data_IF_050427231818
#
_entry.id   IF_050427231818
#
_cell.length_a   1.000
_cell.length_b   1.000
_cell.length_c   1.000
_cell.angle_alpha   90.00
_cell.angle_beta   90.00
_cell.angle_gamma   90.00
#
_symmetry.space_group_name_H-M   'P 1'
#
loop_
_entity.id
_entity.type
_entity.pdbx_description
1 polymer ?
#
# COMPACT_ATOMS: atom_id res chain seq x y z
N UNK A 1 12.38 6.06 13.84
CA UNK A 1 12.47 7.17 12.50
C UNK A 1 14.07 8.06 12.05
N UNK A 2 13.87 7.62 11.03
CA UNK A 2 15.26 8.64 10.72
C UNK A 2 15.22 10.42 10.85
N UNK A 3 15.93 11.38 11.95
CA UNK A 3 15.94 12.40 12.14
C UNK A 3 16.38 12.66 10.75
N UNK A 4 15.40 14.06 9.82
CA UNK A 4 16.15 14.55 8.81
C UNK A 4 15.19 14.57 7.73
N UNK A 5 14.28 13.60 7.36
CA UNK A 5 13.72 14.00 6.33
C UNK A 5 12.85 15.08 6.08
N UNK A 6 13.04 16.04 4.68
CA UNK A 6 12.74 17.06 4.67
C UNK A 6 11.64 17.04 3.12
N UNK A 7 10.75 17.18 3.42
CA UNK A 7 9.39 17.34 2.91
C UNK A 7 9.77 18.55 2.17
N UNK A 8 9.68 18.19 0.47
CA UNK A 8 9.56 19.44 -0.38
C UNK A 8 8.39 18.86 -1.10
N UNK A 9 7.43 19.82 -1.36
CA UNK A 9 6.29 20.17 -1.90
C UNK A 9 6.70 21.27 -2.99
N UNK A 10 5.88 21.32 -3.78
CA UNK A 10 5.88 21.92 -5.10
C UNK A 10 6.75 21.65 -6.01
N UNK A 11 7.51 20.26 -6.34
CA UNK A 11 8.64 20.30 -7.14
C UNK A 11 8.20 19.32 -8.40
N UNK A 12 7.19 19.06 -8.46
CA UNK A 12 6.73 18.07 -9.40
C UNK A 12 7.30 16.35 -9.36
N UNK A 13 7.52 16.44 -7.90
CA UNK A 13 8.62 14.88 -7.08
C UNK A 13 7.37 13.82 -7.05
N UNK A 14 7.72 12.62 -7.15
CA UNK A 14 6.81 11.59 -6.99
C UNK A 14 6.87 11.21 -5.10
N UNK A 15 6.09 10.74 -4.27
CA UNK A 15 6.11 10.86 -3.05
C UNK A 15 5.74 8.92 -2.96
N UNK A 16 6.41 8.60 -2.29
CA UNK A 16 6.67 7.27 -1.82
C UNK A 16 6.16 7.30 -0.71
N UNK A 17 4.85 7.20 0.11
CA UNK A 17 4.21 7.26 0.83
C UNK A 17 4.00 5.14 1.98
N UNK A 18 4.18 5.51 3.11
CA UNK A 18 3.56 4.29 4.00
C UNK A 18 3.27 4.85 5.09
N UNK A 19 1.84 4.25 5.22
CA UNK A 19 1.43 4.36 6.19
C UNK A 19 0.96 2.97 6.99
N UNK A 20 0.81 2.82 8.47
CA UNK A 20 0.51 1.88 8.96
C UNK A 20 -0.74 1.68 9.65
N UNK A 21 -1.50 0.21 9.86
CA UNK A 21 -2.36 0.38 10.73
C UNK A 21 -1.91 0.71 12.28
N UNK A 22 -2.99 1.02 12.92
CA UNK A 22 -2.44 1.13 14.68
C UNK A 22 -2.08 0.29 14.80
N UNK A 23 -1.13 0.44 16.16
CA UNK A 23 -0.74 -0.72 16.42
C UNK A 23 -0.04 -1.81 15.85
N UNK A 24 0.27 -1.56 14.38
CA UNK A 24 0.39 -2.26 13.44
C UNK A 24 -0.71 -3.73 13.49
N UNK A 25 -1.79 -3.26 13.62
CA UNK A 25 -2.93 -4.68 13.65
C UNK A 25 -2.94 -4.49 12.65
N UNK A 26 -3.79 -5.79 12.02
CA UNK A 26 -3.68 -6.31 10.51
C UNK A 26 -5.57 -5.74 10.39
N UNK A 27 -5.66 -4.56 10.31
CA UNK A 27 -7.25 -3.95 10.23
C UNK A 27 -7.46 -4.31 8.76
N UNK A 28 -6.31 -4.41 7.86
CA UNK A 28 -6.56 -4.56 6.33
C UNK A 28 -6.83 -6.01 6.20
N UNK A 29 -6.86 -6.77 6.86
CA UNK A 29 -6.55 -8.27 6.79
C UNK A 29 -7.39 -9.38 5.81
N UNK A 30 -8.50 -8.85 6.01
CA UNK A 30 -9.57 -9.37 5.58
C UNK A 30 -9.23 -8.73 3.69
N UNK A 31 -9.89 -9.80 2.41
CA UNK A 31 -9.86 -9.04 1.85
C UNK A 31 -11.14 -7.90 1.17
N UNK A 32 -11.98 -7.59 1.57
CA UNK A 32 -13.04 -7.09 1.94
C UNK A 32 -12.44 -5.47 2.25
N UNK A 33 -11.58 -5.66 3.30
CA UNK A 33 -10.80 -4.39 3.62
C UNK A 33 -10.27 -3.76 2.89
N UNK A 34 -9.47 -4.89 2.37
CA UNK A 34 -8.73 -4.48 0.81
C UNK A 34 -9.09 -3.85 -0.34
N UNK A 35 -10.28 -4.42 -0.54
CA UNK A 35 -10.63 -4.07 -1.90
C UNK A 35 -11.52 -2.38 -1.71
N UNK A 36 -12.46 -2.66 -0.11
CA UNK A 36 -12.76 -0.84 0.14
C UNK A 36 -11.60 0.10 0.36
N UNK A 37 -10.23 -0.31 0.70
CA UNK A 37 -9.24 0.63 0.34
C UNK A 37 -8.93 1.26 -1.18
N UNK A 38 -9.02 0.23 -1.82
CA UNK A 38 -8.72 -0.15 -2.90
C UNK A 38 -9.61 1.58 -3.83
N UNK A 39 -10.71 0.70 -3.24
CA UNK A 39 -12.01 1.69 -4.12
C UNK A 39 -12.25 2.77 -3.45
N UNK A 40 -11.66 3.15 -2.66
CA UNK A 40 -11.52 4.69 -1.71
C UNK A 40 -10.42 5.45 -2.65
N UNK A 41 -9.40 4.55 -2.59
CA UNK A 41 -8.46 5.03 -3.11
C UNK A 41 -8.16 5.60 -4.57
N UNK A 42 -8.81 4.76 -4.81
CA UNK A 42 -9.17 6.12 -6.24
C UNK A 42 -10.39 6.72 -6.84
N UNK A 43 -11.29 6.51 -5.96
CA UNK A 43 -12.05 7.83 -5.71
C UNK A 43 -11.43 8.86 -5.35
N UNK A 44 -10.10 8.92 -4.14
CA UNK A 44 -9.50 10.18 -3.87
C UNK A 44 -8.44 10.36 -4.61
N UNK A 45 -7.76 9.66 -5.70
CA UNK A 45 -6.91 9.68 -7.10
C UNK A 45 -7.79 10.52 -7.80
N UNK A 46 -8.92 10.58 -8.34
CA UNK A 46 -9.92 11.35 -9.22
C UNK A 46 -10.61 12.64 -8.34
N UNK A 47 -10.68 12.78 -7.41
CA UNK A 47 -10.60 13.91 -6.74
C UNK A 47 -10.34 15.13 -6.40
N UNK A 48 -8.63 14.52 -6.05
CA UNK A 48 -7.27 15.47 -5.75
C UNK A 48 -6.27 15.50 -7.13
N UNK A 49 -6.44 14.47 -8.03
CA UNK A 49 -6.10 14.56 -9.57
C UNK A 49 -4.72 14.43 -9.43
N UNK A 50 -4.28 13.16 -9.05
CA UNK A 50 -2.93 13.06 -8.47
C UNK A 50 -2.61 11.96 -9.49
N UNK A 51 -1.36 11.21 -10.10
CA UNK A 51 -1.40 10.09 -10.96
C UNK A 51 -0.83 8.80 -9.60
N UNK A 52 -1.19 7.92 -9.53
CA UNK A 52 -0.38 6.61 -9.22
C UNK A 52 0.46 6.24 -10.22
N UNK A 53 1.48 5.56 -9.65
CA UNK A 53 2.12 5.09 -10.44
C UNK A 53 2.86 3.84 -9.55
N UNK A 54 2.62 3.58 -8.47
CA UNK A 54 2.24 2.15 -7.81
C UNK A 54 1.68 1.71 -6.40
N UNK A 55 1.29 0.71 -6.21
CA UNK A 55 0.81 0.33 -4.66
C UNK A 55 0.87 -0.73 -4.49
N UNK A 56 0.67 -0.93 -2.84
CA UNK A 56 0.70 -2.30 -2.46
C UNK A 56 -0.12 -2.61 -0.97
N UNK A 57 -1.39 -3.09 -0.96
CA UNK A 57 -2.15 -2.90 -0.03
C UNK A 57 -1.90 -4.36 0.77
N UNK A 58 -1.06 -4.22 2.17
CA UNK A 58 -0.41 -5.35 3.18
C UNK A 58 -1.52 -5.52 4.46
N UNK A 59 -1.67 -6.56 5.20
CA UNK A 59 -2.81 -6.96 5.91
C UNK A 59 -2.34 -5.46 7.13
N UNK A 60 -1.17 -4.74 7.78
CA UNK A 60 -1.17 -4.13 8.62
C UNK A 60 -1.17 -2.72 7.94
N UNK A 61 -0.25 -2.66 6.86
CA UNK A 61 0.00 -1.41 6.49
C UNK A 61 -0.12 -1.12 4.49
N UNK A 62 0.27 -0.02 4.34
CA UNK A 62 0.38 0.12 3.17
C UNK A 62 1.45 1.08 2.38
N UNK A 63 1.86 0.66 1.20
CA UNK A 63 2.44 1.77 0.50
C UNK A 63 2.04 2.29 -0.99
N UNK A 64 2.27 3.41 -1.16
CA UNK A 64 1.73 4.23 -2.57
C UNK A 64 3.03 5.25 -2.96
N UNK A 65 3.00 4.68 -4.37
CA UNK A 65 4.30 5.86 -5.45
C UNK A 65 3.24 6.72 -5.94
N UNK A 66 2.87 8.01 -5.58
CA UNK A 66 1.74 9.15 -6.48
C UNK A 66 2.63 10.11 -6.78
N UNK A 67 2.04 10.70 -7.55
CA UNK A 67 2.62 12.20 -7.96
C UNK A 67 2.18 13.46 -7.38
N UNK A 68 2.69 14.52 -7.12
CA UNK A 68 1.79 15.49 -6.28
C UNK A 68 0.49 15.62 -6.92
N UNK A 69 -0.78 15.74 -6.30
CA UNK A 69 -1.77 16.03 -6.54
C UNK A 69 -2.05 17.82 -6.73
N UNK A 70 -2.65 17.83 -8.31
CA UNK A 70 -3.22 18.83 -8.59
C UNK A 70 -4.03 19.59 -7.96
N UNK A 71 -4.74 19.24 -6.91
CA UNK A 71 -5.85 19.70 -5.56
C UNK A 71 -5.18 19.54 -4.79
N UNK A 72 -4.98 20.40 -4.15
CA UNK A 72 -4.68 20.56 -2.20
C UNK A 72 -3.10 19.62 -2.26
N UNK A 73 -2.71 19.07 -1.06
CA UNK A 73 -1.13 18.85 -1.04
C UNK A 73 -1.24 17.50 -0.72
N UNK A 74 0.06 16.57 -0.89
CA UNK A 74 -0.12 15.26 -0.25
C UNK A 74 -0.52 14.98 1.27
N UNK A 75 -0.16 15.89 2.21
CA UNK A 75 -0.41 15.76 3.67
C UNK A 75 -2.23 16.01 3.50
N UNK A 76 -2.56 16.36 2.91
CA UNK A 76 -3.86 16.15 2.82
C UNK A 76 -5.08 15.50 2.69
N UNK A 77 -4.30 14.60 1.11
CA UNK A 77 -4.89 13.94 0.28
C UNK A 77 -4.99 12.48 1.08
N UNK A 78 -3.70 11.98 1.95
CA UNK A 78 -3.36 11.00 2.64
C UNK A 78 -3.85 11.21 4.06
N UNK A 79 -4.44 12.43 4.57
CA UNK A 79 -5.46 12.40 5.66
C UNK A 79 -7.26 11.99 5.50
N UNK A 80 -7.26 12.55 4.44
CA UNK A 80 -8.98 12.27 3.59
C UNK A 80 -8.75 10.81 3.47
N UNK A 81 -7.41 9.95 2.68
CA UNK A 81 -7.62 8.85 2.58
C UNK A 81 -7.85 7.93 3.91
N UNK A 82 -6.89 8.08 4.51
CA UNK A 82 -7.17 7.59 5.97
C UNK A 82 -8.43 7.47 6.55
N UNK A 83 -9.26 8.70 6.43
CA UNK A 83 -9.88 9.15 7.46
C UNK A 83 -11.13 8.55 6.76
N UNK A 84 -11.36 8.17 5.38
CA UNK A 84 -12.58 7.98 4.59
C UNK A 84 -12.37 6.03 4.54
N UNK A 85 -11.08 5.29 4.70
CA UNK A 85 -10.83 4.00 4.92
C UNK A 85 -11.51 3.99 6.44
N UNK A 86 -11.24 4.28 7.38
CA UNK A 86 -11.61 4.17 8.39
C UNK A 86 -12.90 4.53 9.16
N UNK A 87 -13.55 5.65 8.69
CA UNK A 87 -14.77 5.50 8.37
C UNK A 87 -15.80 4.37 7.57
N UNK A 88 -15.23 4.26 6.66
CA UNK A 88 -16.07 3.15 6.14
C UNK A 88 -15.70 1.77 6.59
N UNK A 89 -14.88 1.62 7.00
CA UNK A 89 -14.31 -0.13 7.68
C UNK A 89 -15.18 -0.09 9.42
N UNK A 90 -14.68 0.94 9.73
CA UNK A 90 -15.36 1.04 11.25
C UNK A 90 -17.03 0.89 11.70
N UNK A 91 -17.68 2.05 10.51
CA UNK A 91 -19.22 2.23 10.50
C UNK A 91 -19.63 1.13 10.49
N UNK A 92 -19.34 -0.56 9.50
CA UNK A 92 -19.94 -1.80 9.67
C UNK A 92 -19.67 -2.74 10.52
N UNK A 93 -18.81 -2.51 11.69
CA UNK A 93 -18.81 -3.29 13.00
C UNK A 93 -19.85 -3.31 14.02
N UNK A 94 -20.95 -2.33 13.46
CA UNK A 94 -21.78 -1.64 14.91
C UNK A 94 -23.39 -2.25 15.05
N UNK A 95 -24.09 -3.18 15.81
CA UNK A 95 -25.13 -2.58 16.36
C UNK A 95 -25.35 -1.44 16.78
N UNK A 96 -26.55 -0.81 16.64
CA UNK A 96 -27.10 0.24 16.54
C UNK A 96 -27.14 0.64 18.69
N UNK A 97 -26.88 -0.09 19.20
CA UNK A 97 -26.63 0.49 20.57
C UNK A 97 -25.36 0.67 21.00
N UNK A 98 -24.38 0.45 20.26
CA UNK A 98 -23.17 0.71 20.60
C UNK A 98 -22.68 2.03 19.98
N UNK A 99 -23.37 2.62 19.32
CA UNK A 99 -23.03 4.09 18.26
C UNK A 99 -22.53 5.16 19.21
N UNK A 100 -23.31 5.33 20.70
CA UNK A 100 -23.38 6.20 21.31
C UNK A 100 -21.89 5.92 22.48
N UNK A 101 -21.46 4.98 22.68
CA UNK A 101 -20.46 4.40 23.43
C UNK A 101 -19.30 4.38 22.75
N UNK A 102 -18.96 4.32 21.35
CA UNK A 102 -18.27 4.79 20.17
C UNK A 102 -17.94 6.22 20.01
N UNK A 103 -18.58 6.98 20.47
CA UNK A 103 -18.27 8.26 19.85
C UNK A 103 -17.08 8.69 21.39
N UNK A 104 -17.33 8.43 22.32
CA UNK A 104 -16.29 8.89 23.45
C UNK A 104 -15.35 8.00 23.26
N UNK A 105 -15.04 6.63 22.31
CA UNK A 105 -13.92 5.63 22.80
C UNK A 105 -13.58 5.81 21.08
N UNK A 106 -13.30 6.53 20.39
CA UNK A 106 -13.22 6.29 18.92
C UNK A 106 -11.68 5.90 18.19
N UNK A 107 -12.05 4.47 18.03
CA UNK A 107 -10.96 3.23 17.71
C UNK A 107 -9.96 4.15 16.95
N UNK A 108 -8.73 3.71 17.51
CA UNK A 108 -7.47 4.57 15.95
C UNK A 108 -7.44 3.41 14.87
N UNK A 109 -8.23 3.22 13.83
CA UNK A 109 -7.59 2.64 12.66
C UNK A 109 -6.08 2.75 12.06
N UNK A 110 -5.77 3.90 12.18
CA UNK A 110 -4.47 3.97 11.37
C UNK A 110 -3.06 5.12 12.22
N UNK A 111 -2.04 4.49 12.46
CA UNK A 111 -0.70 5.27 13.38
C UNK A 111 -1.01 6.99 12.69
N UNK A 112 -0.63 7.68 13.25
CA UNK A 112 -0.99 9.31 13.59
C UNK A 112 0.02 9.72 12.68
N UNK A 113 1.32 9.05 12.51
CA UNK A 113 2.47 9.73 11.44
C UNK A 113 2.71 9.01 10.51
N UNK A 114 2.78 9.42 9.11
CA UNK A 114 2.90 8.49 8.04
C UNK A 114 4.57 8.77 7.38
N UNK A 115 5.49 8.18 7.14
CA UNK A 115 6.50 8.31 6.19
C UNK A 115 6.25 8.57 4.88
N UNK A 116 6.81 9.59 4.38
CA UNK A 116 6.83 10.09 3.14
C UNK A 116 8.29 10.36 2.47
N UNK A 117 8.41 9.74 1.57
CA UNK A 117 10.06 9.73 1.00
C UNK A 117 9.82 10.26 -0.46
N UNK A 118 10.23 11.20 -0.91
CA UNK A 118 10.16 12.52 -2.32
C UNK A 118 11.21 11.07 -2.98
N UNK A 119 11.06 10.85 -4.25
CA UNK A 119 11.48 10.15 -5.20
C UNK A 119 12.03 11.13 -6.64
N UNK A 120 13.53 10.92 -6.91
CA UNK A 120 13.78 12.45 -7.50
C UNK A 120 14.43 11.61 -8.87
N UNK A 121 14.78 9.82 -9.07
CA UNK A 121 15.13 9.28 -10.27
C UNK A 121 14.29 8.46 -10.73
N UNK A 122 14.24 7.96 -11.80
CA UNK A 122 13.79 6.83 -12.29
C UNK A 122 14.55 4.84 -11.30
N UNK A 123 15.65 5.20 -11.29
CA UNK A 123 16.12 4.06 -10.68
C UNK A 123 15.07 3.85 -9.14
N UNK A 124 15.40 5.37 -8.81
CA UNK A 124 14.61 5.46 -7.12
C UNK A 124 13.28 4.94 -7.47
N UNK A 125 12.43 5.15 -8.97
CA UNK A 125 11.13 4.52 -8.62
C UNK A 125 11.29 2.64 -9.11
N UNK A 126 12.25 2.53 -9.92
CA UNK A 126 12.27 1.21 -9.83
C UNK A 126 11.87 0.34 -8.69
N UNK A 127 13.41 0.69 -8.01
CA UNK A 127 13.69 0.42 -6.80
C UNK A 127 12.46 0.14 -5.43
N UNK A 128 11.55 1.35 -5.55
CA UNK A 128 10.42 1.14 -4.69
C UNK A 128 9.18 0.62 -5.01
N UNK A 129 9.54 0.90 -6.64
CA UNK A 129 8.25 -0.99 -7.07
C UNK A 129 8.34 -1.82 -6.82
N UNK A 130 9.83 -2.31 -7.72
CA UNK A 130 10.37 -3.63 -6.92
C UNK A 130 9.98 -4.05 -5.03
N UNK A 131 10.51 -3.03 -4.47
CA UNK A 131 10.15 -3.37 -2.90
C UNK A 131 8.71 -3.10 -2.95
N UNK A 132 8.02 -2.84 -3.37
CA UNK A 132 6.22 -2.92 -2.76
C UNK A 132 6.06 -4.09 -3.40
N UNK A 133 6.05 -4.45 -4.44
CA UNK A 133 5.81 -5.80 -5.25
C UNK A 133 6.58 -7.21 -4.19
N UNK A 134 7.39 -7.12 -4.26
CA UNK A 134 8.12 -7.90 -3.42
C UNK A 134 7.61 -8.02 -1.84
N UNK A 135 7.25 -7.17 -0.92
CA UNK A 135 6.73 -7.21 0.34
C UNK A 135 5.90 -8.39 0.30
N UNK A 136 4.97 -8.77 0.11
CA UNK A 136 3.58 -9.68 0.10
C UNK A 136 4.56 -11.42 0.05
N UNK A 137 5.64 -11.41 -0.56
CA UNK A 137 6.46 -12.95 -0.85
C UNK A 137 7.21 -12.85 0.77
N UNK A 138 8.29 -11.21 0.97
CA UNK A 138 8.74 -11.50 1.94
C UNK A 138 8.44 -11.26 3.18
N UNK A 139 7.11 -10.94 3.15
CA UNK A 139 6.19 -11.29 4.18
C UNK A 139 5.89 -13.06 4.67
N UNK A 140 5.82 -13.49 3.87
CA UNK A 140 5.47 -15.07 3.65
C UNK A 140 3.51 -15.69 2.92
N UNK A 141 3.23 -14.17 3.17
CA UNK A 141 1.49 -13.67 2.41
C UNK A 141 1.44 -14.74 1.10
N UNK A 142 2.27 -14.80 0.17
CA UNK A 142 2.32 -15.48 -1.22
C UNK A 142 4.11 -15.61 -1.68
N UNK A 143 3.30 -17.23 -2.24
CA UNK A 143 5.00 -17.63 -2.81
C UNK A 143 5.38 -16.89 -3.81
N UNK A 144 4.48 -15.90 -4.88
CA UNK A 144 5.32 -14.92 -5.77
C UNK A 144 4.34 -13.93 -5.56
N UNK A 145 4.70 -12.71 -6.11
CA UNK A 145 4.11 -11.29 -6.23
C UNK A 145 2.70 -11.25 -7.03
N UNK A 146 2.32 -11.99 -8.19
CA UNK A 146 1.50 -11.89 -9.36
C UNK A 146 0.14 -12.45 -8.25
N UNK A 147 0.87 -13.16 -7.45
CA UNK A 147 -0.70 -13.67 -6.45
C UNK A 147 -1.08 -12.82 -5.04
N UNK A 148 -0.52 -11.65 -5.55
CA UNK A 148 -1.36 -10.63 -4.47
C UNK A 148 -1.88 -9.96 -5.09
N UNK A 149 -3.57 -10.15 -5.44
CA UNK A 149 -4.40 -9.21 -6.56
C UNK A 149 -4.40 -7.67 -5.30
N UNK A 150 -3.41 -7.46 -4.58
CA UNK A 150 -3.50 -5.79 -3.84
C UNK A 150 -2.61 -5.14 -3.88
N UNK A 151 -1.85 -5.82 -5.07
CA UNK A 151 -1.03 -4.49 -5.41
C UNK A 151 -0.87 -4.11 -6.81
N UNK A 152 0.01 -3.27 -7.58
CA UNK A 152 -0.27 -2.47 -8.89
C UNK A 152 0.94 -3.68 -9.88
N UNK A 153 1.48 -5.01 -9.17
CA UNK A 153 2.17 -6.12 -10.02
C UNK A 153 1.77 -6.24 -11.15
N UNK A 154 0.11 -6.48 -11.12
CA UNK A 154 -0.32 -7.70 -12.24
C UNK A 154 -0.43 -6.54 -13.62
N UNK A 155 -0.55 -5.17 -13.32
CA UNK A 155 -0.70 -4.07 -14.40
C UNK A 155 0.84 -3.85 -15.41
N UNK A 156 2.27 -3.86 -14.59
CA UNK A 156 3.34 -4.25 -14.60
C UNK A 156 3.68 -5.17 -15.76
N UNK A 157 3.19 -6.57 -15.32
CA UNK A 157 3.72 -7.36 -15.52
C UNK A 157 2.38 -8.53 -16.63
N UNK A 158 1.55 -8.10 -16.65
CA UNK A 158 0.84 -8.66 -17.41
C UNK A 158 -0.52 -7.43 -18.48
N UNK A 159 -0.26 -6.40 -18.22
CA UNK A 159 -0.98 -5.42 -18.49
C UNK A 159 -2.24 -5.41 -18.18
N UNK A 160 -2.37 -5.64 -16.67
CA UNK A 160 -3.79 -5.92 -16.37
C UNK A 160 -4.80 -4.60 -15.77
N UNK A 161 -5.70 -4.18 -16.19
CA UNK A 161 -6.15 -3.09 -15.50
C UNK A 161 -7.03 -3.33 -14.34
N UNK A 162 -6.51 -2.87 -13.04
CA UNK A 162 -7.12 -2.86 -11.62
C UNK A 162 -8.13 -1.99 -11.46
N UNK A 163 -8.80 -2.00 -10.28
CA UNK A 163 -9.67 -1.03 -9.16
C UNK A 163 -8.88 0.10 -9.54
N UNK A 164 -7.44 0.89 -9.34
CA UNK A 164 -7.05 1.52 -9.21
C UNK A 164 -6.21 2.22 -10.63
N UNK A 165 -6.54 3.52 -11.27
CA UNK A 165 -5.86 3.61 -12.74
C UNK A 165 -4.71 3.82 -12.19
N UNK A 166 -3.05 3.33 -13.05
CA UNK A 166 -2.37 3.43 -12.91
C UNK A 166 -1.63 4.93 -14.18
N UNK A 167 -1.12 5.08 -13.39
CA UNK A 167 -0.65 6.36 -14.90
C UNK A 167 0.72 6.27 -14.88
N UNK A 168 1.39 5.26 -15.04
CA UNK A 168 2.82 4.98 -15.42
C UNK A 168 2.97 5.11 -16.92
N UNK A 169 2.60 6.62 -17.61
CA UNK A 169 3.88 6.83 -18.58
C UNK A 169 5.24 7.11 -18.06
N UNK A 170 6.28 6.38 -18.63
CA UNK A 170 7.61 6.13 -17.99
C UNK A 170 7.81 7.59 -18.64
N UNK A 171 8.16 8.55 -18.10
CA UNK A 171 9.06 10.14 -18.34
C UNK A 171 10.68 9.45 -18.87
N UNK A 172 10.66 8.23 -19.71
CA UNK A 172 11.31 8.42 -20.78
C UNK A 172 11.04 9.07 -22.30
N UNK A 173 12.09 10.39 -22.57
CA UNK A 173 12.16 10.77 -24.01
C UNK A 173 12.55 9.56 -25.15
N UNK A 174 12.48 8.45 -24.70
CA UNK A 174 12.82 7.34 -25.49
C UNK A 174 12.15 6.34 -25.49
N UNK A 175 10.75 5.81 -25.90
CA UNK A 175 9.72 4.47 -25.66
C UNK A 175 10.48 3.24 -24.81
N UNK A 176 12.11 2.98 -24.32
CA UNK A 176 12.33 2.36 -23.43
C UNK A 176 11.99 1.94 -22.18
N UNK A 177 11.07 3.16 -21.73
CA UNK A 177 10.88 2.77 -19.86
C UNK A 177 9.72 1.57 -19.74
N UNK A 178 8.68 1.49 -21.32
CA UNK A 178 7.90 0.53 -20.78
C UNK A 178 8.69 -0.76 -20.77
N UNK A 179 9.54 -0.97 -21.60
CA UNK A 179 10.52 -2.31 -21.62
C UNK A 179 11.30 -2.47 -20.29
N UNK A 180 11.70 -0.77 -19.80
CA UNK A 180 12.48 -1.26 -17.86
C UNK A 180 11.46 -1.88 -17.24
N UNK A 181 10.40 -1.09 -16.92
CA UNK A 181 9.80 -1.51 -15.84
C UNK A 181 9.22 -3.01 -16.08
N UNK A 182 8.64 -3.97 -17.12
CA UNK A 182 8.00 -4.63 -17.22
C UNK A 182 10.09 -6.11 -17.22
N UNK A 183 11.24 -5.35 -17.71
CA UNK A 183 12.36 -6.35 -17.55
C UNK A 183 12.51 -6.56 -16.10
N UNK A 184 12.34 -4.98 -15.37
CA UNK A 184 12.92 -4.89 -13.73
C UNK A 184 11.55 -5.72 -12.74
N UNK A 185 10.31 -6.26 -13.74
CA UNK A 185 9.59 -6.77 -12.67
C UNK A 185 10.02 -8.48 -13.33
N UNK A 186 10.61 -8.84 -14.25
CA UNK A 186 10.57 -10.06 -14.99
C UNK A 186 11.91 -10.32 -14.50
N UNK A 187 13.09 -9.57 -14.06
CA UNK A 187 14.45 -9.47 -13.74
C UNK A 187 14.04 -10.32 -12.09
N UNK A 188 13.03 -9.23 -11.21
CA UNK A 188 12.97 -9.90 -9.95
C UNK A 188 12.84 -11.33 -9.84
N UNK A 189 11.82 -11.75 -11.09
CA UNK A 189 11.57 -12.94 -11.31
C UNK A 189 12.53 -14.65 -11.02
N UNK A 190 13.37 -14.04 -12.32
CA UNK A 190 14.19 -14.45 -12.63
C UNK A 190 15.72 -14.66 -11.48
N UNK A 191 15.79 -13.41 -10.43
CA UNK A 191 17.30 -13.60 -10.04
C UNK A 191 17.04 -14.57 -8.70
N UNK A 192 16.01 -14.93 -7.97
CA UNK A 192 15.76 -15.36 -6.89
C UNK A 192 14.84 -16.74 -6.99
N UNK A 193 14.95 -17.54 -7.16
CA UNK A 193 14.04 -18.98 -6.91
C UNK A 193 13.43 -19.05 -5.98
N UNK A 194 12.25 -19.76 -5.09
CA UNK A 194 11.42 -19.79 -3.92
C UNK A 194 12.82 -20.74 -3.48
N UNK A 195 13.38 -20.34 -2.14
CA UNK A 195 13.58 -21.16 -1.52
C UNK A 195 12.85 -21.97 -0.94
N UNK A 196 12.47 -23.59 -1.09
CA UNK A 196 11.55 -24.21 -1.18
C UNK A 196 12.14 -24.43 0.94
N UNK A 197 10.59 -23.99 1.31
CA UNK A 197 11.35 -24.20 2.59
C UNK A 197 10.46 -25.81 2.69
N UNK A 198 12.21 -26.44 3.44
CA UNK A 198 11.58 -27.83 3.94
C UNK A 198 10.82 -27.49 5.17
N UNK A 199 9.46 -28.23 5.15
CA UNK A 199 8.84 -28.79 6.62
C UNK A 199 9.62 -27.94 7.68
N UNK A 200 8.51 -27.21 8.04
CA UNK A 200 7.77 -27.27 9.47
C UNK A 200 6.54 -26.53 9.28
N UNK A 201 5.26 -27.34 9.87
CA UNK A 201 4.33 -27.25 10.10
C UNK A 201 4.32 -26.36 11.02
N UNK A 202 2.88 -25.23 10.52
CA UNK A 202 2.78 -24.37 11.75
C UNK A 202 2.17 -25.28 12.89
N UNK A 203 3.29 -24.81 14.29
CA UNK A 203 2.46 -25.34 15.90
C UNK A 203 1.21 -24.32 16.52
N UNK A 204 0.22 -25.05 15.96
CA UNK A 204 -0.94 -24.64 16.71
C UNK A 204 -0.58 -23.25 17.96
N UNK A 205 -1.02 -22.45 18.22
CA UNK A 205 -1.21 -21.82 19.26
C UNK A 205 -2.53 -22.34 20.29
N UNK A 206 -1.29 -23.29 20.92
CA UNK A 206 -2.46 -23.72 22.93
C UNK A 206 -2.09 -22.60 23.51
N UNK A 207 -3.51 -21.80 23.70
CA UNK A 207 -3.91 -20.88 25.00
C UNK A 207 -4.11 -22.28 26.43
N UNK A 208 -2.73 -22.29 26.83
CA UNK A 208 -2.68 -22.64 28.49
C UNK A 208 -3.25 -21.15 29.28
N UNK A 209 -4.85 -21.22 29.56
CA UNK A 209 -5.02 -21.05 30.89
C UNK A 209 -4.30 -21.36 31.82
N UNK A 210 -3.53 -20.16 32.70
CA UNK A 210 -3.45 -20.46 34.13
C UNK A 210 -4.16 -19.94 35.18
N UNK A 211 -4.81 -20.81 35.63
CA UNK A 211 -5.64 -20.54 36.63
C UNK A 211 -4.94 -20.94 38.28
N UNK A 212 -4.97 -19.04 38.94
CA UNK A 212 -4.93 -19.71 40.34
C UNK A 212 -5.74 -17.61 41.00
#
# INVERSE_FOLDING_TARGET
MPRGLRRIHDGGNLHFITTSCYQREPLLGSARARDVFLEIFEQVRRRYDFEVIGYVVMPEHIHVLISEPKRDTVPIVVQVLKQRVAHRLLQKSKPSLQRELWETMRPRFWQRRYYDFNVYSDGKVTEKLRYMHRNPVERGLVPSPELWRWSSYRAFAFCEEGVVKLNWQGRSTNGKAKAVAASAAAASIAAHPPKVAEGRAPTLWGRQRKTR
#
